data_IF_520998167069
#
_entry.id   IF_520998167069
#
_cell.length_a   1.000
_cell.length_b   1.000
_cell.length_c   1.000
_cell.angle_alpha   90.00
_cell.angle_beta   90.00
_cell.angle_gamma   90.00
#
_symmetry.space_group_name_H-M   'P 1'
#
loop_
_entity.id
_entity.type
_entity.pdbx_description
1 polymer ?
#
# COMPACT_ATOMS: atom_id res chain seq x y z
N UNK A 1 -29.36 34.20 -24.71
CA UNK A 1 -29.36 33.52 -26.17
C UNK A 1 -28.86 32.01 -25.28
N UNK A 2 -29.62 31.08 -26.14
CA UNK A 2 -28.85 29.46 -25.30
C UNK A 2 -27.57 29.45 -26.57
N UNK A 3 -26.55 28.90 -25.88
CA UNK A 3 -25.60 28.49 -26.70
C UNK A 3 -24.67 26.95 -26.11
N UNK A 4 -25.58 26.14 -26.76
CA UNK A 4 -25.41 24.85 -26.61
C UNK A 4 -23.65 24.41 -27.06
N UNK A 5 -23.07 24.50 -25.86
CA UNK A 5 -21.31 24.09 -26.33
C UNK A 5 -21.78 22.17 -26.32
N UNK A 6 -21.37 21.61 -27.18
CA UNK A 6 -20.84 20.27 -26.71
C UNK A 6 -19.90 19.75 -25.97
N UNK A 7 -19.82 18.72 -24.87
CA UNK A 7 -18.97 18.29 -24.63
C UNK A 7 -17.99 17.54 -25.30
N UNK A 8 -16.70 17.60 -25.66
CA UNK A 8 -16.10 16.95 -26.91
C UNK A 8 -15.18 15.89 -25.46
N UNK A 9 -15.97 14.87 -25.31
CA UNK A 9 -15.47 13.93 -24.73
C UNK A 9 -14.38 12.96 -25.77
N UNK A 10 -12.86 13.39 -25.14
CA UNK A 10 -11.66 12.92 -25.36
C UNK A 10 -11.48 11.28 -25.74
N UNK A 11 -12.15 10.25 -26.39
CA UNK A 11 -12.06 8.87 -26.63
C UNK A 11 -10.82 8.66 -27.73
N UNK A 12 -9.61 8.82 -27.15
CA UNK A 12 -8.64 8.46 -28.40
C UNK A 12 -9.18 7.55 -28.68
N UNK A 13 -9.43 7.47 -29.69
CA UNK A 13 -9.53 6.49 -31.05
C UNK A 13 -8.95 6.45 -32.39
N UNK A 14 -7.88 5.87 -32.08
CA UNK A 14 -7.41 5.49 -33.33
C UNK A 14 -8.51 4.45 -33.94
N UNK A 15 -8.55 5.20 -35.24
CA UNK A 15 -9.21 4.76 -36.63
C UNK A 15 -7.85 4.60 -37.61
N UNK A 16 -8.15 2.98 -37.77
CA UNK A 16 -7.12 2.68 -39.24
C UNK A 16 -8.24 2.40 -40.29
N UNK A 17 -8.01 3.24 -41.16
CA UNK A 17 -8.37 2.86 -42.49
C UNK A 17 -7.98 2.44 -43.44
N UNK A 18 -8.72 1.67 -43.49
CA UNK A 18 -7.70 0.37 -45.20
C UNK A 18 -9.15 0.07 -45.82
N UNK A 19 -9.54 0.65 -47.02
CA UNK A 19 -9.71 0.09 -48.06
C UNK A 19 -9.06 -1.32 -48.32
N UNK A 20 -10.16 -2.40 -48.98
CA UNK A 20 -11.41 -2.97 -49.45
C UNK A 20 -11.35 -3.80 -50.20
N UNK A 21 -12.74 -4.61 -50.40
CA UNK A 21 -13.32 -5.84 -50.85
C UNK A 21 -13.16 -7.02 -50.88
N UNK A 22 -14.01 -8.01 -50.62
CA UNK A 22 -15.59 -8.23 -50.65
C UNK A 22 -16.44 -8.99 -49.99
N UNK A 23 -17.39 -8.61 -49.62
CA UNK A 23 -18.76 -9.56 -48.75
C UNK A 23 -19.21 -10.83 -49.82
N UNK A 24 -19.47 -11.74 -48.75
CA UNK A 24 -20.82 -12.19 -49.15
C UNK A 24 -21.83 -12.30 -47.97
N UNK A 25 -22.83 -11.39 -48.16
CA UNK A 25 -24.48 -11.63 -47.60
C UNK A 25 -24.44 -12.47 -46.39
N UNK A 26 -24.75 -12.55 -45.19
CA UNK A 26 -25.44 -13.31 -44.33
C UNK A 26 -26.45 -12.75 -43.16
N UNK A 27 -27.71 -12.18 -43.64
CA UNK A 27 -28.53 -11.78 -42.89
C UNK A 27 -28.38 -11.64 -40.71
N UNK A 28 -28.78 -10.99 -39.96
CA UNK A 28 -28.54 -10.82 -38.68
C UNK A 28 -29.96 -10.35 -38.50
N UNK A 29 -31.13 -10.89 -37.68
CA UNK A 29 -31.93 -11.07 -36.63
C UNK A 29 -31.90 -10.28 -35.72
N UNK A 30 -32.38 -8.79 -35.44
CA UNK A 30 -32.02 -8.48 -33.81
C UNK A 30 -32.80 -9.04 -32.84
N UNK A 31 -32.41 -8.85 -31.59
CA UNK A 31 -32.93 -9.32 -30.16
C UNK A 31 -33.18 -8.02 -29.63
N UNK A 32 -34.13 -7.78 -29.56
CA UNK A 32 -34.79 -6.81 -28.29
C UNK A 32 -35.46 -7.93 -27.44
N UNK A 33 -34.77 -7.27 -25.92
CA UNK A 33 -35.96 -7.94 -24.99
C UNK A 33 -35.18 -7.14 -23.50
N UNK A 34 -36.53 -6.39 -23.41
CA UNK A 34 -37.24 -5.73 -22.11
C UNK A 34 -37.76 -6.79 -21.10
N UNK A 35 -37.60 -6.37 -19.71
CA UNK A 35 -37.46 -7.23 -19.07
C UNK A 35 -38.78 -8.16 -18.38
N UNK A 36 -38.51 -9.42 -18.24
CA UNK A 36 -39.72 -10.11 -18.30
C UNK A 36 -39.37 -10.39 -16.18
N UNK A 37 -41.14 -10.20 -15.94
CA UNK A 37 -41.37 -10.40 -13.97
C UNK A 37 -42.55 -11.76 -14.21
N UNK A 38 -42.18 -12.91 -13.94
CA UNK A 38 -43.31 -13.35 -13.20
C UNK A 38 -42.91 -14.56 -11.64
N UNK A 39 -43.15 -14.46 -10.42
CA UNK A 39 -44.86 -15.00 -10.34
C UNK A 39 -45.57 -14.08 -9.05
N UNK A 40 -46.95 -14.12 -8.81
CA UNK A 40 -47.51 -13.54 -8.40
C UNK A 40 -47.99 -14.95 -6.88
N UNK A 41 -48.60 -15.05 -5.44
CA UNK A 41 -49.40 -15.15 -5.58
C UNK A 41 -49.83 -14.57 -4.04
N UNK A 42 -50.56 -13.20 -3.88
CA UNK A 42 -51.82 -13.53 -2.84
C UNK A 42 -51.67 -14.17 -1.48
N UNK A 43 -52.16 -13.53 -0.17
CA UNK A 43 -53.20 -12.53 0.02
C UNK A 43 -53.19 -11.73 1.32
N UNK A 44 -53.60 -10.62 0.98
CA UNK A 44 -53.99 -9.41 2.28
C UNK A 44 -54.18 -10.10 3.36
N UNK A 45 -54.00 -8.90 4.32
CA UNK A 45 -54.81 -8.80 5.29
C UNK A 45 -53.97 -7.26 6.27
N UNK A 46 -54.33 -6.23 6.52
CA UNK A 46 -54.47 -4.88 6.78
C UNK A 46 -54.49 -5.19 8.23
N UNK A 47 -53.72 -4.18 8.74
CA UNK A 47 -53.33 -2.63 9.10
C UNK A 47 -53.43 -2.58 10.68
N UNK A 48 -53.03 -1.32 10.67
CA UNK A 48 -52.61 -0.25 11.83
C UNK A 48 -53.11 -0.14 13.52
N UNK A 49 -51.54 -0.07 14.12
CA UNK A 49 -51.27 1.53 14.90
C UNK A 49 -51.51 1.19 16.35
N UNK A 50 -50.66 1.90 16.80
CA UNK A 50 -50.30 2.88 18.07
C UNK A 50 -51.18 2.90 19.20
N UNK A 51 -50.35 3.19 19.83
CA UNK A 51 -50.25 3.74 21.04
C UNK A 51 -48.95 3.76 22.49
N UNK A 52 -48.51 4.63 22.79
CA UNK A 52 -47.74 4.96 24.00
C UNK A 52 -48.81 5.23 25.21
N UNK A 53 -48.64 5.43 26.55
CA UNK A 53 -47.04 5.70 27.21
C UNK A 53 -47.83 5.54 28.76
N UNK A 54 -46.88 5.31 29.89
CA UNK A 54 -46.47 5.91 30.99
C UNK A 54 -47.31 4.82 32.13
N UNK A 55 -45.94 4.28 32.84
CA UNK A 55 -45.59 4.92 34.66
C UNK A 55 -46.67 4.65 35.68
N UNK A 56 -46.41 3.17 36.36
CA UNK A 56 -46.30 3.49 37.83
C UNK A 56 -45.22 2.04 38.64
N UNK A 57 -44.48 2.47 39.28
CA UNK A 57 -44.12 1.27 41.15
C UNK A 57 -44.92 2.59 42.00
N UNK A 58 -44.97 0.98 43.03
CA UNK A 58 -43.71 0.83 44.37
C UNK A 58 -43.91 -0.83 44.78
N UNK A 59 -42.51 -1.18 44.81
CA UNK A 59 -42.16 -2.29 46.30
C UNK A 59 -42.43 -1.83 47.38
N UNK A 60 -42.50 -2.75 48.45
CA UNK A 60 -41.39 -3.26 48.91
C UNK A 60 -41.43 -5.10 49.88
N UNK A 61 -40.85 -5.02 50.60
CA UNK A 61 -39.30 -5.69 51.00
C UNK A 61 -39.05 -6.87 51.43
N UNK A 62 -37.83 -7.62 51.27
CA UNK A 62 -36.65 -8.28 52.00
C UNK A 62 -36.00 -9.01 51.45
N UNK A 63 -34.52 -9.22 51.79
CA UNK A 63 -33.24 -9.38 52.03
C UNK A 63 -32.87 -11.20 51.82
N UNK A 64 -32.00 -11.92 51.63
CA UNK A 64 -31.20 -12.43 51.84
C UNK A 64 -29.75 -12.55 51.05
N UNK A 65 -28.54 -12.53 51.66
CA UNK A 65 -27.23 -12.89 51.57
C UNK A 65 -26.80 -14.17 50.40
N UNK A 66 -26.09 -13.63 49.48
CA UNK A 66 -25.14 -15.03 48.94
C UNK A 66 -24.37 -14.69 48.24
N UNK A 67 -22.86 -14.36 48.02
CA UNK A 67 -21.89 -14.45 47.13
C UNK A 67 -21.76 -15.29 46.03
N UNK A 68 -21.34 -14.36 44.76
CA UNK A 68 -21.03 -15.45 43.26
C UNK A 68 -20.53 -14.22 42.51
N UNK A 69 -19.10 -13.77 42.94
CA UNK A 69 -17.97 -13.05 41.84
C UNK A 69 -17.19 -14.32 40.82
N UNK A 70 -17.59 -14.08 39.87
CA UNK A 70 -16.18 -15.41 39.33
C UNK A 70 -14.93 -14.59 39.24
N UNK A 71 -14.05 -15.66 39.73
CA UNK A 71 -12.32 -14.84 39.02
C UNK A 71 -12.10 -14.99 37.75
N UNK A 72 -11.61 -13.62 37.42
CA UNK A 72 -10.75 -13.28 36.39
C UNK A 72 -10.33 -12.18 36.11
N UNK A 73 -9.33 -12.15 36.99
CA UNK A 73 -8.26 -10.48 36.60
C UNK A 73 -7.48 -11.09 35.07
N UNK A 74 -7.88 -10.93 34.76
CA UNK A 74 -7.16 -10.97 33.68
C UNK A 74 -5.83 -10.23 33.65
N UNK A 75 -4.34 -10.97 34.03
CA UNK A 75 -3.41 -10.76 34.18
C UNK A 75 -2.74 -10.48 33.24
N UNK A 76 -3.03 -9.13 32.44
CA UNK A 76 -2.46 -8.95 30.92
C UNK A 76 -0.73 -8.82 31.65
N UNK A 77 -0.18 -9.87 30.50
CA UNK A 77 1.26 -10.16 30.11
C UNK A 77 2.16 -9.30 29.91
N UNK A 78 3.13 -8.54 30.68
CA UNK A 78 3.95 -7.61 30.04
C UNK A 78 4.36 -7.72 28.53
N UNK A 79 4.40 -9.02 27.77
CA UNK A 79 4.89 -8.72 26.50
C UNK A 79 3.17 -9.02 25.95
N UNK A 80 2.09 -9.15 26.15
CA UNK A 80 0.96 -8.52 24.84
C UNK A 80 0.42 -7.50 24.98
N UNK A 81 0.90 -7.22 23.10
CA UNK A 81 0.70 -5.81 22.36
C UNK A 81 0.82 -6.12 21.16
N UNK A 82 1.08 -5.11 20.54
CA UNK A 82 1.66 -5.19 18.91
C UNK A 82 3.30 -5.04 18.97
N UNK A 83 4.20 -5.39 18.30
CA UNK A 83 5.46 -5.04 17.80
C UNK A 83 5.54 -4.71 16.72
N UNK A 84 6.78 -4.41 16.26
CA UNK A 84 7.63 -4.41 15.02
C UNK A 84 8.94 -4.60 15.33
N UNK A 85 9.82 -5.58 14.09
CA UNK A 85 10.85 -5.63 14.13
C UNK A 85 11.66 -4.52 13.25
N UNK A 86 12.81 -4.31 14.38
CA UNK A 86 13.07 -2.72 14.44
C UNK A 86 14.62 -3.06 13.67
N UNK A 87 15.52 -4.18 14.10
CA UNK A 87 16.64 -4.34 14.26
C UNK A 87 17.19 -6.00 14.22
N UNK A 88 18.05 -6.15 13.77
CA UNK A 88 18.95 -7.71 13.40
C UNK A 88 20.30 -7.66 14.44
N UNK A 89 20.77 -9.43 14.64
CA UNK A 89 22.09 -9.44 15.21
C UNK A 89 22.79 -11.02 14.22
N UNK A 90 23.22 -10.85 14.16
CA UNK A 90 23.84 -12.36 13.75
C UNK A 90 25.29 -12.99 14.61
N UNK A 91 25.12 -13.32 15.60
CA UNK A 91 25.88 -13.77 15.97
C UNK A 91 26.90 -14.73 16.12
N UNK A 92 27.63 -15.32 14.65
CA UNK A 92 28.13 -15.91 14.09
C UNK A 92 27.49 -16.76 12.69
N UNK A 93 27.32 -18.17 13.16
CA UNK A 93 26.54 -18.49 11.96
C UNK A 93 25.38 -18.46 11.98
N UNK A 94 24.81 -17.87 11.06
CA UNK A 94 23.10 -18.01 10.84
C UNK A 94 23.21 -18.25 9.85
N UNK A 95 21.50 -19.17 9.42
CA UNK A 95 21.30 -19.65 8.88
C UNK A 95 20.25 -19.00 7.10
N UNK A 96 20.17 -17.76 7.63
CA UNK A 96 19.80 -16.82 6.89
C UNK A 96 21.11 -16.02 6.24
N UNK A 97 20.66 -15.42 5.09
CA UNK A 97 21.21 -14.16 4.10
C UNK A 97 21.33 -12.72 4.90
N UNK A 98 21.96 -11.87 4.68
CA UNK A 98 21.56 -10.70 5.14
C UNK A 98 20.79 -9.99 4.75
N UNK A 99 20.38 -10.40 3.41
CA UNK A 99 18.91 -9.77 2.52
C UNK A 99 17.54 -10.40 3.12
N UNK A 100 17.64 -11.68 3.56
CA UNK A 100 16.61 -12.55 4.30
C UNK A 100 16.19 -12.09 5.49
N UNK A 101 17.44 -11.39 6.06
CA UNK A 101 17.62 -11.14 7.78
C UNK A 101 16.41 -9.51 7.59
N UNK A 102 16.94 -8.93 6.60
CA UNK A 102 16.81 -7.25 6.33
C UNK A 102 14.93 -7.21 5.75
N UNK A 103 14.47 -8.58 5.00
CA UNK A 103 13.35 -8.73 4.85
C UNK A 103 12.50 -8.62 6.07
N UNK A 104 13.14 -9.49 7.65
CA UNK A 104 12.07 -9.50 8.48
C UNK A 104 11.96 -8.22 8.77
N UNK A 105 12.89 -7.03 8.51
CA UNK A 105 12.48 -5.11 9.36
C UNK A 105 11.64 -5.05 9.21
N UNK A 106 10.97 -3.99 9.67
CA UNK A 106 9.54 -3.79 10.00
C UNK A 106 7.92 -4.74 10.27
N UNK A 107 8.77 -6.39 10.40
CA UNK A 107 7.23 -7.22 10.43
C UNK A 107 6.60 -6.93 11.66
N UNK A 108 5.41 -6.87 11.81
CA UNK A 108 4.63 -6.94 12.53
C UNK A 108 4.41 -7.90 13.35
N UNK A 109 4.40 -8.01 14.63
CA UNK A 109 4.25 -9.14 15.32
C UNK A 109 2.80 -8.88 16.51
N UNK A 110 1.98 -9.67 16.83
CA UNK A 110 0.78 -9.60 17.54
C UNK A 110 1.10 -10.63 18.72
N UNK A 111 0.98 -10.32 19.73
CA UNK A 111 1.10 -11.26 21.16
C UNK A 111 -0.04 -10.48 22.04
N UNK A 112 -1.54 -11.47 21.95
CA UNK A 112 -2.36 -11.49 23.01
C UNK A 112 -2.75 -12.49 23.77
N UNK A 113 -3.55 -12.50 24.84
CA UNK A 113 -4.11 -13.39 25.24
C UNK A 113 -4.82 -14.58 24.42
N UNK A 114 -5.75 -14.36 23.15
CA UNK A 114 -6.67 -15.09 22.14
C UNK A 114 -5.85 -15.25 20.97
N UNK A 115 -4.67 -14.63 21.09
CA UNK A 115 -4.38 -14.59 19.20
C UNK A 115 -2.71 -14.34 19.78
N UNK A 116 -2.02 -15.10 18.56
CA UNK A 116 -0.20 -14.98 18.06
C UNK A 116 -0.67 -14.76 16.27
N UNK A 117 0.30 -13.69 16.67
CA UNK A 117 0.37 -13.46 14.97
C UNK A 117 1.33 -13.14 14.56
N UNK A 118 1.79 -13.57 13.36
CA UNK A 118 3.40 -13.41 12.71
C UNK A 118 3.18 -13.12 11.28
N UNK A 119 4.37 -13.05 10.24
CA UNK A 119 4.39 -13.17 8.86
C UNK A 119 3.60 -14.31 8.46
N UNK A 120 3.94 -15.33 9.19
CA UNK A 120 3.34 -16.68 8.01
C UNK A 120 2.52 -17.55 8.94
N UNK A 121 1.47 -16.73 10.14
CA UNK A 121 1.06 -17.04 10.55
C UNK A 121 -0.29 -16.48 11.43
N UNK A 122 -1.50 -16.79 11.42
CA UNK A 122 -2.36 -16.26 12.75
C UNK A 122 -2.89 -17.79 13.02
N UNK A 123 -2.83 -17.28 14.76
CA UNK A 123 -2.91 -18.59 15.37
C UNK A 123 -4.00 -18.15 16.50
N UNK A 124 -5.53 -18.75 16.80
CA UNK A 124 -6.30 -18.33 17.67
C UNK A 124 -5.93 -19.55 18.61
N UNK A 125 -6.16 -19.23 19.96
CA UNK A 125 -5.75 -19.53 21.53
C UNK A 125 -4.32 -20.16 21.32
N UNK A 126 -3.45 -18.92 21.53
CA UNK A 126 -1.60 -19.41 21.79
C UNK A 126 -1.57 -19.60 22.56
N UNK A 127 -0.92 -20.85 22.90
CA UNK A 127 -0.56 -21.64 24.65
C UNK A 127 0.92 -21.43 24.61
N UNK A 128 1.19 -19.95 25.82
CA UNK A 128 2.04 -19.40 25.94
C UNK A 128 2.87 -20.25 27.48
N UNK A 129 3.85 -20.31 26.90
CA UNK A 129 4.70 -20.60 28.51
C UNK A 129 5.99 -19.65 28.82
N UNK A 130 6.35 -19.68 30.11
CA UNK A 130 7.28 -18.72 30.51
C UNK A 130 8.34 -19.10 31.10
N UNK A 131 9.45 -19.24 30.90
CA UNK A 131 10.71 -19.21 32.33
C UNK A 131 11.58 -17.77 32.38
N UNK A 132 11.96 -18.16 33.33
CA UNK A 132 12.96 -17.54 33.69
C UNK A 132 14.03 -17.49 33.75
N UNK A 133 15.32 -16.68 33.11
CA UNK A 133 16.33 -17.03 32.24
C UNK A 133 17.41 -15.78 33.12
N UNK A 134 18.69 -16.57 33.87
CA UNK A 134 19.90 -15.71 34.31
C UNK A 134 20.48 -15.21 33.37
N UNK A 135 21.16 -13.80 33.27
CA UNK A 135 22.08 -13.79 32.46
C UNK A 135 23.41 -15.14 32.25
N UNK A 136 23.78 -15.35 33.37
CA UNK A 136 24.48 -16.86 33.23
C UNK A 136 23.92 -18.37 32.35
N UNK A 137 23.12 -18.52 32.59
CA UNK A 137 22.37 -19.38 31.89
C UNK A 137 22.23 -18.74 30.25
N UNK A 138 21.75 -18.11 30.26
CA UNK A 138 21.62 -17.12 29.09
C UNK A 138 22.90 -17.70 28.19
N UNK A 139 23.79 -17.15 28.63
CA UNK A 139 25.17 -16.73 27.88
C UNK A 139 25.67 -18.10 27.51
N UNK A 140 25.27 -19.62 28.79
CA UNK A 140 25.90 -20.52 28.73
C UNK A 140 24.87 -21.65 27.29
N UNK A 141 23.51 -21.08 27.18
CA UNK A 141 22.86 -21.86 26.19
C UNK A 141 23.38 -21.05 24.55
N UNK A 142 23.94 -20.43 24.62
CA UNK A 142 24.78 -19.50 23.61
C UNK A 142 26.44 -19.90 23.16
N UNK A 143 26.95 -20.80 24.22
CA UNK A 143 28.10 -21.15 24.44
C UNK A 143 28.74 -20.05 24.11
N UNK A 144 28.48 -18.98 25.39
CA UNK A 144 28.90 -17.50 25.97
C UNK A 144 29.49 -16.52 24.01
N UNK A 145 29.06 -17.12 23.09
CA UNK A 145 28.65 -15.92 21.60
C UNK A 145 27.58 -14.89 21.69
N UNK A 146 26.67 -15.44 22.92
CA UNK A 146 25.72 -14.45 22.69
C UNK A 146 25.25 -14.28 24.07
N UNK A 147 25.22 -12.54 24.39
CA UNK A 147 25.34 -12.38 25.90
C UNK A 147 24.74 -11.25 26.41
N UNK A 148 24.21 -10.72 27.69
CA UNK A 148 23.00 -10.08 27.86
C UNK A 148 23.61 -8.52 27.08
N UNK A 149 25.15 -8.00 27.50
CA UNK A 149 25.80 -7.33 27.29
C UNK A 149 26.07 -7.12 25.09
N UNK A 150 25.35 -7.85 24.70
CA UNK A 150 25.63 -8.48 23.66
C UNK A 150 24.82 -7.74 22.77
N UNK A 151 23.78 -8.01 23.53
CA UNK A 151 22.37 -7.75 23.63
C UNK A 151 21.29 -6.58 23.51
N UNK A 152 22.81 -5.63 24.35
CA UNK A 152 22.57 -4.36 25.56
C UNK A 152 21.27 -4.73 26.41
N UNK A 153 21.48 -6.06 26.88
CA UNK A 153 20.31 -6.15 27.88
C UNK A 153 20.99 -5.74 29.65
N UNK A 154 20.40 -4.63 30.09
CA UNK A 154 21.01 -4.28 31.25
C UNK A 154 20.65 -5.14 32.49
N UNK A 155 19.60 -5.86 32.36
CA UNK A 155 18.87 -6.93 33.89
C UNK A 155 19.87 -7.87 33.99
N UNK A 156 19.70 -8.73 35.13
CA UNK A 156 20.32 -9.77 35.47
C UNK A 156 19.88 -11.12 34.88
N UNK A 157 18.12 -11.01 34.88
CA UNK A 157 17.38 -12.12 34.14
C UNK A 157 16.55 -11.66 33.37
N UNK A 158 15.77 -12.20 32.41
CA UNK A 158 14.93 -12.24 31.15
C UNK A 158 13.90 -13.29 31.52
N UNK A 159 12.87 -12.97 30.85
CA UNK A 159 11.33 -13.76 30.55
C UNK A 159 12.00 -14.18 28.92
N UNK A 160 12.29 -16.01 29.63
CA UNK A 160 12.08 -16.54 27.83
C UNK A 160 10.47 -17.18 27.84
N UNK A 161 9.92 -16.68 26.35
CA UNK A 161 8.15 -16.47 26.31
C UNK A 161 8.24 -17.99 25.30
N UNK A 162 8.13 -19.10 25.09
CA UNK A 162 7.43 -19.83 23.96
C UNK A 162 6.04 -20.42 23.83
N UNK A 163 5.76 -20.35 22.57
CA UNK A 163 4.09 -20.35 22.64
C UNK A 163 3.86 -21.60 21.89
N UNK A 164 3.20 -22.91 22.29
CA UNK A 164 3.89 -24.21 22.63
C UNK A 164 3.24 -24.80 21.58
N UNK A 165 2.09 -24.31 20.86
CA UNK A 165 1.47 -24.82 19.67
C UNK A 165 1.66 -24.18 17.72
N UNK A 166 3.11 -23.60 18.31
CA UNK A 166 3.41 -22.90 17.00
C UNK A 166 5.28 -23.22 17.09
N UNK A 167 5.47 -22.85 15.67
CA UNK A 167 6.94 -22.88 15.33
C UNK A 167 7.41 -22.22 14.20
N UNK A 168 6.49 -21.06 13.92
CA UNK A 168 7.01 -20.16 13.62
C UNK A 168 7.57 -19.06 13.84
N UNK A 169 8.27 -18.07 12.69
CA UNK A 169 8.79 -17.04 13.51
C UNK A 169 7.80 -16.05 14.44
N UNK A 170 8.67 -15.90 15.45
CA UNK A 170 8.46 -14.87 17.16
C UNK A 170 7.50 -15.90 17.74
N UNK A 171 7.83 -17.16 17.66
CA UNK A 171 7.39 -18.11 18.37
C UNK A 171 7.94 -18.73 20.13
N UNK A 172 9.24 -18.16 19.48
CA UNK A 172 10.04 -17.97 21.06
C UNK A 172 11.02 -16.81 21.10
N UNK A 173 10.63 -16.39 21.98
CA UNK A 173 10.97 -14.79 22.37
C UNK A 173 11.81 -14.51 23.50
N UNK A 174 12.15 -13.41 23.66
CA UNK A 174 13.04 -12.89 25.19
C UNK A 174 12.25 -11.85 25.45
N UNK A 175 11.79 -11.27 26.80
CA UNK A 175 11.13 -10.01 27.06
C UNK A 175 12.13 -9.60 27.81
N UNK A 176 13.26 -8.84 27.26
CA UNK A 176 14.26 -7.52 27.77
C UNK A 176 13.66 -6.73 28.74
N UNK A 177 12.98 -6.01 28.08
CA UNK A 177 12.07 -4.96 29.12
C UNK A 177 10.64 -4.29 28.87
N UNK A 178 9.99 -3.55 28.55
CA UNK A 178 8.73 -3.25 28.38
C UNK A 178 8.30 -2.76 27.02
N UNK A 179 9.49 -2.37 26.40
CA UNK A 179 9.38 -1.77 25.26
C UNK A 179 10.51 -2.63 23.80
N UNK A 180 11.16 -3.42 24.67
CA UNK A 180 12.19 -4.35 23.48
C UNK A 180 12.01 -6.18 23.46
N UNK A 181 11.84 -6.80 22.39
CA UNK A 181 12.09 -8.27 22.68
C UNK A 181 13.17 -8.16 22.06
N UNK A 182 13.64 -9.77 22.17
CA UNK A 182 14.27 -10.42 21.36
C UNK A 182 13.98 -11.54 20.90
N UNK A 183 13.94 -11.84 19.17
CA UNK A 183 13.35 -13.18 18.94
C UNK A 183 14.63 -14.05 18.08
N UNK A 184 15.16 -15.06 19.00
CA UNK A 184 16.40 -15.90 18.30
C UNK A 184 15.13 -16.45 17.24
N UNK A 185 15.95 -16.78 15.67
CA UNK A 185 15.34 -17.56 14.75
C UNK A 185 16.44 -17.45 13.72
N UNK A 186 16.92 -19.32 13.38
CA UNK A 186 17.96 -19.53 12.84
C UNK A 186 19.33 -19.19 12.70
N UNK A 187 19.61 -18.77 13.75
CA UNK A 187 20.97 -18.61 14.67
C UNK A 187 20.79 -16.52 14.66
N UNK A 188 19.94 -16.48 13.79
CA UNK A 188 20.39 -14.67 14.46
C UNK A 188 19.36 -14.66 15.53
N UNK A 189 19.31 -12.96 15.82
CA UNK A 189 18.30 -12.51 16.97
C UNK A 189 17.82 -11.16 16.29
N UNK A 190 16.73 -10.98 16.00
CA UNK A 190 15.82 -9.84 15.72
C UNK A 190 15.16 -9.35 17.04
N UNK A 191 15.51 -7.80 16.87
CA UNK A 191 14.87 -7.00 18.14
C UNK A 191 13.35 -6.90 17.74
N UNK A 192 12.78 -6.48 18.28
CA UNK A 192 11.18 -6.18 18.15
C UNK A 192 10.82 -5.07 19.78
N UNK A 193 10.79 -3.44 18.64
CA UNK A 193 9.98 -2.56 19.74
C UNK A 193 8.61 -2.78 19.78
N UNK A 194 8.36 -1.99 21.07
CA UNK A 194 6.61 -1.70 20.95
C UNK A 194 5.72 -0.99 20.18
N UNK A 195 4.84 -1.33 19.69
CA UNK A 195 4.11 -0.50 19.08
C UNK A 195 3.21 0.43 19.61
N UNK A 196 3.16 1.29 19.91
CA UNK A 196 1.98 2.18 20.67
C UNK A 196 0.45 2.18 19.64
N UNK A 197 -0.65 2.41 20.46
CA UNK A 197 -1.98 3.09 19.52
C UNK A 197 -1.63 3.81 18.66
N UNK A 198 -0.48 4.86 18.88
CA UNK A 198 -0.11 6.38 17.77
C UNK A 198 1.02 5.54 16.85
N UNK A 199 1.91 4.57 17.23
CA UNK A 199 2.44 3.81 16.06
C UNK A 199 1.75 2.96 15.19
N UNK A 200 0.57 2.61 15.80
CA UNK A 200 -0.05 1.83 14.87
C UNK A 200 -0.93 2.36 14.22
N UNK A 201 -1.41 3.50 14.52
CA UNK A 201 -2.35 4.48 13.98
C UNK A 201 -1.92 5.74 13.19
N UNK A 202 -0.88 6.01 12.87
CA UNK A 202 -1.00 6.89 12.05
C UNK A 202 -0.15 6.71 10.86
N UNK A 203 -0.46 5.76 9.86
CA UNK A 203 -0.02 5.81 8.30
C UNK A 203 -0.68 7.68 8.05
N UNK A 204 0.09 8.50 8.16
CA UNK A 204 -0.03 9.73 8.15
C UNK A 204 0.56 10.10 6.47
N UNK A 205 -0.29 11.15 5.93
CA UNK A 205 0.34 11.73 4.71
C UNK A 205 0.99 13.27 5.53
N UNK A 206 2.01 13.06 4.84
CA UNK A 206 3.25 14.73 5.52
C UNK A 206 3.34 15.37 4.20
N UNK A 207 4.09 16.38 4.35
CA UNK A 207 3.54 17.47 3.43
C UNK A 207 4.51 17.16 2.26
N UNK A 208 5.98 16.74 2.52
CA UNK A 208 6.44 16.12 1.72
C UNK A 208 6.01 15.27 0.55
N UNK A 209 4.83 14.07 1.06
CA UNK A 209 3.86 12.83 0.47
C UNK A 209 2.61 13.81 -0.43
N UNK A 210 2.64 15.00 -0.02
CA UNK A 210 1.03 15.41 -0.77
C UNK A 210 1.85 16.55 -2.00
N UNK A 211 3.21 17.04 -1.74
CA UNK A 211 3.67 17.66 -2.52
C UNK A 211 4.22 16.62 -3.60
N UNK A 212 4.67 15.36 -3.54
CA UNK A 212 5.47 13.95 -4.15
C UNK A 212 3.60 13.45 -5.15
N UNK A 213 2.29 13.69 -4.03
CA UNK A 213 1.08 13.17 -4.83
C UNK A 213 0.57 14.34 -5.94
N UNK A 214 0.92 15.60 -5.32
CA UNK A 214 0.59 16.41 -6.40
C UNK A 214 1.07 16.56 -7.72
N UNK A 215 2.57 16.28 -8.11
CA UNK A 215 3.21 16.06 -9.07
C UNK A 215 2.79 14.57 -9.93
N UNK A 216 2.53 13.74 -8.68
CA UNK A 216 1.51 12.19 -9.17
C UNK A 216 0.19 12.24 -10.19
N UNK A 217 -0.29 13.25 -9.41
CA UNK A 217 -1.84 13.67 -9.98
C UNK A 217 -1.08 14.04 -11.56
N UNK A 218 -0.26 14.50 -11.92
CA UNK A 218 0.37 15.17 -13.35
C UNK A 218 0.65 13.89 -14.10
N UNK A 219 1.59 13.47 -13.71
CA UNK A 219 2.43 12.46 -14.46
C UNK A 219 2.16 11.11 -14.03
N UNK A 220 0.73 10.43 -13.28
CA UNK A 220 1.46 9.24 -12.96
C UNK A 220 -0.20 8.58 -13.48
N UNK A 221 -0.12 7.79 -14.71
CA UNK A 221 -1.35 7.32 -15.41
C UNK A 221 -2.21 6.59 -14.03
N UNK A 222 -3.91 6.23 -14.74
CA UNK A 222 -4.63 5.69 -14.20
C UNK A 222 -4.31 4.52 -14.42
N UNK A 223 -4.27 3.25 -12.96
CA UNK A 223 -4.01 2.12 -13.01
C UNK A 223 -4.92 1.34 -11.85
N UNK A 224 -5.05 0.19 -11.87
CA UNK A 224 -6.20 -0.36 -11.04
C UNK A 224 -4.55 -1.90 -10.23
N UNK A 225 -4.11 -1.50 -9.92
CA UNK A 225 -2.87 -2.72 -9.28
C UNK A 225 -1.74 -3.19 -10.02
N UNK A 226 -0.71 -3.76 -9.52
CA UNK A 226 0.34 -4.25 -10.44
C UNK A 226 0.02 -5.22 -11.83
N UNK A 227 -0.77 -6.12 -11.54
CA UNK A 227 -1.65 -6.14 -12.94
C UNK A 227 -2.15 -6.00 -13.99
N UNK A 228 -2.66 -4.16 -14.15
CA UNK A 228 -2.53 -3.42 -14.74
C UNK A 228 -2.11 -2.55 -15.67
N UNK A 229 -0.43 -2.92 -15.05
CA UNK A 229 1.07 -2.39 -15.44
C UNK A 229 1.38 -3.31 -16.61
N UNK A 230 0.81 -2.69 -17.60
CA UNK A 230 1.36 -3.36 -18.88
C UNK A 230 2.67 -2.37 -19.63
N UNK A 231 2.85 -2.44 -21.24
CA UNK A 231 4.17 -1.70 -21.57
C UNK A 231 3.32 -0.65 -22.39
N UNK A 232 1.89 -0.06 -22.15
CA UNK A 232 1.16 1.04 -22.31
C UNK A 232 1.72 1.83 -20.90
N UNK A 233 1.24 1.41 -19.97
CA UNK A 233 1.27 1.96 -18.58
C UNK A 233 2.89 2.35 -18.63
N UNK A 234 3.84 1.07 -18.14
CA UNK A 234 5.49 1.60 -18.01
C UNK A 234 5.98 2.53 -19.47
N UNK A 235 5.59 2.91 -20.64
CA UNK A 235 5.86 3.83 -21.37
C UNK A 235 5.42 4.96 -20.73
N UNK A 236 4.08 5.45 -20.50
CA UNK A 236 3.41 6.37 -19.58
C UNK A 236 4.13 6.95 -18.67
N UNK A 237 4.38 6.22 -17.75
CA UNK A 237 5.18 6.16 -16.83
C UNK A 237 6.73 6.60 -17.26
N UNK A 238 7.40 6.21 -18.02
CA UNK A 238 8.23 6.84 -18.23
C UNK A 238 7.93 7.93 -18.51
N UNK A 239 7.59 8.29 -19.79
CA UNK A 239 7.48 9.52 -20.58
C UNK A 239 7.18 10.40 -19.81
N UNK A 240 6.11 10.51 -19.24
CA UNK A 240 5.46 11.91 -17.95
C UNK A 240 6.60 11.94 -17.31
N UNK A 241 7.07 11.05 -16.24
CA UNK A 241 7.68 11.01 -15.35
C UNK A 241 9.05 12.08 -15.50
N UNK A 242 9.25 12.33 -17.01
CA UNK A 242 10.95 12.76 -17.20
C UNK A 242 10.59 13.84 -18.44
N UNK A 243 9.17 14.10 -18.87
CA UNK A 243 8.76 14.85 -20.46
C UNK A 243 9.13 16.17 -20.00
N UNK A 244 8.33 17.02 -18.65
CA UNK A 244 8.68 17.94 -18.03
C UNK A 244 9.37 18.32 -17.10
N UNK A 245 10.90 17.38 -17.39
CA UNK A 245 11.99 18.18 -16.59
C UNK A 245 12.47 19.24 -16.65
N UNK A 246 13.41 19.49 -16.35
CA UNK A 246 13.85 21.01 -15.95
C UNK A 246 15.91 20.60 -16.48
N UNK A 247 16.57 21.35 -17.54
CA UNK A 247 17.93 21.43 -17.89
C UNK A 247 18.40 21.77 -16.37
N UNK A 248 17.99 22.85 -15.50
CA UNK A 248 19.02 21.94 -14.29
C UNK A 248 18.95 21.02 -13.27
N UNK A 249 18.28 19.61 -13.49
CA UNK A 249 18.00 18.81 -13.10
C UNK A 249 18.52 17.45 -13.82
N UNK A 250 18.67 17.38 -15.11
CA UNK A 250 19.09 16.77 -15.77
C UNK A 250 19.48 16.84 -17.30
N UNK A 251 20.20 16.12 -17.76
CA UNK A 251 21.29 15.97 -18.85
C UNK A 251 20.32 16.20 -20.23
N UNK A 252 20.18 17.22 -21.09
CA UNK A 252 19.33 17.46 -22.22
C UNK A 252 20.33 17.42 -23.05
N UNK A 253 19.88 16.46 -24.15
CA UNK A 253 20.63 16.04 -25.36
C UNK A 253 19.84 16.57 -26.53
N UNK A 254 20.44 16.67 -27.98
CA UNK A 254 19.94 16.88 -29.15
C UNK A 254 19.61 15.30 -29.64
N UNK A 255 18.33 14.87 -30.17
CA UNK A 255 17.98 13.82 -31.07
C UNK A 255 17.66 14.46 -32.67
N UNK A 256 18.60 13.78 -33.45
CA UNK A 256 18.10 14.11 -34.92
C UNK A 256 16.89 13.21 -34.96
N UNK A 257 15.91 13.91 -35.69
CA UNK A 257 14.60 13.36 -36.20
C UNK A 257 14.16 13.85 -37.38
N UNK A 258 14.62 12.71 -38.33
CA UNK A 258 14.31 13.09 -39.76
C UNK A 258 13.06 13.06 -40.23
N UNK A 259 12.12 12.45 -39.18
CA UNK A 259 10.57 12.43 -39.26
C UNK A 259 9.94 13.73 -39.28
N UNK A 260 10.73 14.36 -38.24
CA UNK A 260 10.29 15.72 -37.54
C UNK A 260 10.95 16.62 -38.52
N UNK A 261 11.78 16.60 -38.98
CA UNK A 261 13.07 17.55 -39.86
C UNK A 261 13.64 18.69 -39.31
N UNK A 262 13.58 18.60 -37.93
CA UNK A 262 14.25 19.12 -37.03
C UNK A 262 14.89 18.03 -35.71
N UNK A 263 16.13 18.81 -34.71
CA UNK A 263 16.61 17.72 -33.81
C UNK A 263 15.58 17.72 -32.30
N UNK A 264 15.38 16.91 -32.32
CA UNK A 264 14.50 17.13 -30.64
C UNK A 264 14.95 16.93 -29.21
N UNK A 265 15.00 18.05 -28.59
CA UNK A 265 15.62 17.75 -27.56
C UNK A 265 15.02 16.70 -26.31
N UNK A 266 15.75 15.97 -26.22
CA UNK A 266 15.32 15.21 -24.73
C UNK A 266 16.11 15.09 -23.71
N UNK A 267 15.36 14.65 -22.86
CA UNK A 267 15.85 14.02 -21.52
C UNK A 267 16.80 13.17 -21.47
N UNK A 268 18.14 12.76 -20.64
CA UNK A 268 18.79 11.55 -20.48
C UNK A 268 19.00 10.88 -19.51
N UNK A 269 18.22 9.75 -19.17
CA UNK A 269 18.13 9.31 -17.76
C UNK A 269 19.02 8.20 -17.78
N UNK A 270 19.14 7.89 -16.83
CA UNK A 270 20.03 6.05 -16.42
C UNK A 270 18.47 5.08 -16.19
N UNK A 271 19.43 4.08 -16.29
CA UNK A 271 18.53 2.96 -15.87
C UNK A 271 18.19 2.64 -14.68
N UNK A 272 19.38 3.52 -13.63
CA UNK A 272 19.55 3.40 -12.08
C UNK A 272 18.66 4.22 -12.15
N UNK A 273 18.23 5.16 -12.04
CA UNK A 273 17.75 6.38 -11.67
C UNK A 273 16.22 6.06 -11.81
N UNK A 274 15.89 5.38 -12.89
CA UNK A 274 14.17 4.82 -13.53
C UNK A 274 13.97 3.90 -12.60
N UNK A 275 14.83 2.70 -12.06
CA UNK A 275 14.78 1.77 -11.34
C UNK A 275 14.78 2.36 -9.79
N UNK A 276 15.17 3.55 -9.39
CA UNK A 276 14.87 3.92 -8.25
C UNK A 276 13.55 4.63 -7.64
N UNK A 277 13.42 5.32 -9.19
CA UNK A 277 12.06 6.23 -9.55
C UNK A 277 10.97 5.18 -9.28
N UNK A 278 10.80 3.97 -9.91
CA UNK A 278 9.71 2.92 -9.82
C UNK A 278 9.69 2.42 -8.56
N UNK A 279 10.93 2.04 -7.73
CA UNK A 279 10.52 1.63 -6.79
C UNK A 279 9.85 3.19 -5.31
N UNK A 280 10.82 3.93 -5.57
CA UNK A 280 9.95 5.30 -5.21
C UNK A 280 8.47 5.68 -5.02
N UNK A 281 8.16 5.31 -6.28
CA UNK A 281 6.58 5.87 -6.89
C UNK A 281 5.54 4.64 -6.25
N UNK A 282 5.94 3.02 -7.19
CA UNK A 282 5.04 1.84 -6.96
C UNK A 282 5.95 1.17 -5.98
N UNK A 283 6.86 0.72 -5.54
CA UNK A 283 7.33 -0.20 -4.14
C UNK A 283 7.68 -1.17 -5.22
N UNK A 284 7.71 -1.08 -6.64
CA UNK A 284 8.23 -2.25 -7.69
C UNK A 284 9.33 -1.85 -8.42
N UNK A 285 10.08 -3.18 -8.87
CA UNK A 285 10.97 -3.05 -9.83
C UNK A 285 10.91 -2.46 -11.21
N UNK A 286 11.59 -1.47 -11.99
CA UNK A 286 10.85 -1.04 -13.01
C UNK A 286 11.14 -2.59 -14.19
N UNK A 287 10.58 -2.96 -14.93
CA UNK A 287 10.52 -4.25 -15.95
C UNK A 287 11.64 -4.09 -16.73
N UNK A 288 12.30 -5.27 -17.58
CA UNK A 288 13.04 -4.94 -18.77
C UNK A 288 12.16 -4.60 -20.14
N UNK A 289 11.61 -3.42 -20.16
CA UNK A 289 10.74 -2.05 -20.58
C UNK A 289 11.82 -1.44 -21.39
N UNK A 290 12.33 -1.71 -22.51
CA UNK A 290 13.21 -0.87 -23.63
C UNK A 290 12.56 -1.08 -24.98
N UNK A 291 12.00 0.19 -25.17
CA UNK A 291 11.45 0.88 -26.47
C UNK A 291 12.72 1.52 -27.19
N UNK A 292 12.84 1.28 -28.52
CA UNK A 292 13.74 1.22 -29.35
C UNK A 292 13.71 2.61 -30.35
N UNK A 293 14.41 2.61 -30.69
CA UNK A 293 14.24 4.08 -31.95
C UNK A 293 13.60 3.72 -33.03
N UNK A 294 13.99 2.61 -33.40
CA UNK A 294 13.84 1.99 -34.96
C UNK A 294 11.59 1.71 -34.86
N UNK A 295 11.33 1.41 -34.04
CA UNK A 295 9.83 1.26 -33.76
C UNK A 295 9.10 2.26 -33.32
N UNK A 296 9.72 3.66 -33.25
CA UNK A 296 8.98 4.78 -32.60
C UNK A 296 8.18 4.97 -34.22
N UNK A 297 6.80 5.06 -34.30
CA UNK A 297 5.75 6.41 -34.92
C UNK A 297 6.14 7.06 -35.10
N UNK A 298 6.42 7.41 -36.54
CA UNK A 298 6.68 8.90 -37.54
C UNK A 298 6.04 9.91 -36.36
N UNK A 299 6.37 10.69 -35.92
CA UNK A 299 5.68 12.39 -34.99
C UNK A 299 5.63 11.65 -33.70
N UNK A 300 6.09 10.58 -33.16
CA UNK A 300 6.33 10.44 -31.49
C UNK A 300 6.95 11.31 -31.13
N UNK A 301 7.23 11.60 -30.03
CA UNK A 301 7.92 12.40 -28.86
C UNK A 301 8.66 11.42 -28.61
N UNK A 302 10.14 11.65 -28.57
CA UNK A 302 11.55 10.03 -28.15
C UNK A 302 11.09 9.65 -27.32
N UNK A 303 10.91 8.60 -27.09
CA UNK A 303 11.28 7.60 -25.89
C UNK A 303 12.26 5.97 -26.01
N UNK A 304 12.86 5.96 -25.88
CA UNK A 304 14.06 4.99 -26.69
C UNK A 304 14.66 4.70 -25.21
N UNK A 305 15.83 3.40 -25.42
CA UNK A 305 16.85 2.96 -24.74
C UNK A 305 17.80 3.21 -25.64
N UNK A 306 19.01 2.93 -24.55
CA UNK A 306 20.53 3.04 -25.81
C UNK A 306 21.46 3.34 -24.70
N UNK A 307 22.34 2.10 -24.74
CA UNK A 307 23.63 2.11 -23.94
C UNK A 307 23.39 2.69 -22.97
N UNK A 308 22.30 1.92 -21.80
CA UNK A 308 22.04 2.01 -20.61
C UNK A 308 21.25 3.25 -19.90
N UNK A 309 20.97 4.24 -20.95
CA UNK A 309 19.52 5.21 -20.63
C UNK A 309 18.94 5.61 -21.65
N UNK A 310 17.60 5.85 -21.13
CA UNK A 310 16.19 6.13 -21.65
C UNK A 310 16.43 7.81 -21.85
N UNK A 311 15.81 7.96 -23.05
CA UNK A 311 16.15 9.36 -23.92
C UNK A 311 14.42 9.46 -24.25
N UNK A 312 14.03 10.89 -23.19
CA UNK A 312 13.03 11.03 -23.39
C UNK A 312 12.57 12.52 -23.81
N UNK A 313 11.72 12.80 -25.08
CA UNK A 313 11.41 13.95 -25.63
C UNK A 313 10.64 15.28 -24.73
N UNK A 314 10.87 16.33 -24.49
CA UNK A 314 10.48 17.25 -23.78
C UNK A 314 9.13 17.82 -24.51
N UNK A 315 8.01 17.71 -23.31
CA UNK A 315 6.74 18.46 -23.59
C UNK A 315 6.15 18.88 -22.66
N UNK A 316 5.65 19.66 -22.48
CA UNK A 316 4.92 20.75 -22.04
C UNK A 316 3.33 19.49 -21.69
N UNK A 317 3.06 19.93 -20.37
CA UNK A 317 1.92 19.80 -20.01
C UNK A 317 0.08 20.67 -20.02
N UNK A 318 -0.46 20.25 -19.75
CA UNK A 318 -1.77 21.11 -19.74
C UNK A 318 -1.57 22.06 -18.26
N UNK A 319 -2.68 23.06 -18.35
CA UNK A 319 -2.36 23.98 -16.91
C UNK A 319 -3.44 23.35 -15.78
N UNK A 320 -3.39 22.43 -15.58
CA UNK A 320 -4.46 21.71 -14.76
C UNK A 320 -3.50 21.52 -12.85
N UNK A 321 -4.57 22.22 -12.66
CA UNK A 321 -4.02 22.34 -11.13
C UNK A 321 -4.53 21.58 -9.99
N UNK A 322 -3.73 21.05 -8.95
CA UNK A 322 -4.21 19.79 -8.06
C UNK A 322 -4.16 20.69 -6.54
N UNK A 323 -5.52 20.18 -5.92
CA UNK A 323 -5.50 20.62 -4.74
C UNK A 323 -6.06 19.65 -3.72
N UNK A 324 -4.76 19.15 -3.13
CA UNK A 324 -4.79 18.21 -1.52
C UNK A 324 -6.77 18.47 -0.99
N UNK A 325 -7.78 18.02 -1.03
CA UNK A 325 -8.26 17.70 -0.72
C UNK A 325 -8.90 16.71 0.55
N UNK A 326 -8.56 15.39 0.89
CA UNK A 326 -8.85 14.67 1.91
C UNK A 326 -7.95 13.30 1.86
N UNK A 327 -7.97 12.97 2.96
CA UNK A 327 -6.52 11.77 3.27
C UNK A 327 -7.63 10.53 4.05
N UNK A 328 -7.81 9.83 4.05
CA UNK A 328 -8.25 8.55 4.83
C UNK A 328 -7.39 7.05 5.22
N UNK A 329 -7.22 6.96 6.29
CA UNK A 329 -6.61 5.91 6.19
C UNK A 329 -7.29 4.82 7.04
N UNK A 330 -7.18 3.92 6.33
CA UNK A 330 -7.38 2.33 6.83
C UNK A 330 -6.93 1.32 7.41
N UNK A 331 -7.12 0.87 8.89
CA UNK A 331 -6.97 0.06 9.01
C UNK A 331 -7.73 -1.78 9.50
N UNK A 332 -7.29 -2.14 8.69
CA UNK A 332 -7.66 -3.72 8.57
C UNK A 332 -6.72 -4.67 9.23
N UNK A 333 -7.10 -4.70 10.74
CA UNK A 333 -6.72 -6.07 11.50
C UNK A 333 -4.97 -6.25 11.20
N UNK A 334 -4.17 -6.12 9.95
CA UNK A 334 -3.18 -6.34 9.67
C UNK A 334 -2.33 -5.46 8.11
N UNK A 335 -3.19 -4.96 7.59
CA UNK A 335 -3.23 -3.99 6.42
C UNK A 335 -3.48 -2.92 6.72
N UNK A 336 -2.56 -1.61 6.31
CA UNK A 336 -2.95 -0.47 6.68
C UNK A 336 -2.70 0.10 5.56
N UNK A 337 -3.28 1.14 5.09
CA UNK A 337 -4.01 1.70 3.76
C UNK A 337 -4.25 2.60 3.52
N UNK A 338 -4.34 3.76 3.10
CA UNK A 338 -4.87 4.89 2.64
C UNK A 338 -5.66 5.30 1.15
N UNK A 339 -6.26 6.20 1.36
CA UNK A 339 -7.23 7.14 -0.15
C UNK A 339 -6.73 8.72 0.58
N UNK A 340 -5.88 9.45 -0.60
CA UNK A 340 -5.25 10.71 -0.40
C UNK A 340 -6.44 10.60 -1.89
N UNK A 341 -6.95 12.08 -1.80
CA UNK A 341 -7.96 12.79 -2.74
C UNK A 341 -7.19 13.76 -2.90
N UNK A 342 -7.41 14.41 -4.34
CA UNK A 342 -7.22 15.62 -4.73
C UNK A 342 -8.14 16.01 -5.57
N UNK A 343 -8.90 17.39 -5.61
CA UNK A 343 -9.63 18.23 -6.73
C UNK A 343 -8.97 18.57 -7.59
N UNK A 344 -9.18 18.83 -8.62
CA UNK A 344 -9.03 19.24 -9.93
C UNK A 344 -8.91 20.35 -10.87
N UNK A 345 -8.60 21.43 -10.69
CA UNK A 345 -8.74 22.47 -11.67
C UNK A 345 -8.18 22.69 -12.98
N UNK A 346 -9.12 23.29 -13.37
CA UNK A 346 -9.00 23.76 -15.13
C UNK A 346 -9.37 24.74 -15.97
N UNK A 347 -8.46 25.59 -16.06
CA UNK A 347 -8.74 26.86 -16.59
C UNK A 347 -9.56 27.52 -15.53
N UNK A 348 -10.68 28.19 -15.91
CA UNK A 348 -11.72 28.78 -15.33
C UNK A 348 -12.43 27.50 -14.35
N UNK A 349 -12.93 26.60 -14.33
CA UNK A 349 -13.20 25.39 -14.00
C UNK A 349 -12.68 24.98 -12.73
N UNK A 350 -13.35 25.36 -11.70
CA UNK A 350 -12.65 24.62 -10.14
C UNK A 350 -13.82 23.23 -9.71
N UNK A 351 -12.75 22.75 -9.66
CA UNK A 351 -13.70 21.12 -9.11
C UNK A 351 -13.72 20.41 -10.65
N UNK A 352 -13.31 20.29 -11.24
CA UNK A 352 -13.59 19.97 -12.77
C UNK A 352 -13.08 18.31 -12.54
N UNK A 353 -12.81 17.66 -11.57
CA UNK A 353 -13.04 16.56 -11.27
C UNK A 353 -12.02 16.21 -9.82
N UNK A 354 -11.79 14.78 -9.79
CA UNK A 354 -10.91 14.13 -9.21
C UNK A 354 -9.90 13.28 -9.32
N UNK A 355 -8.76 12.92 -8.56
CA UNK A 355 -8.18 11.88 -8.28
C UNK A 355 -7.70 11.48 -7.19
N UNK A 356 -7.96 10.38 -6.96
CA UNK A 356 -7.88 9.55 -5.69
C UNK A 356 -6.75 8.62 -6.64
N UNK A 357 -5.69 8.34 -4.74
CA UNK A 357 -4.77 6.98 -5.25
C UNK A 357 -5.14 6.39 -3.75
N UNK A 358 -5.11 4.93 -3.97
CA UNK A 358 -4.76 4.64 -2.91
C UNK A 358 -3.07 4.22 -2.51
N UNK A 359 -2.79 4.20 -1.27
CA UNK A 359 -1.54 3.96 -0.79
C UNK A 359 -1.36 3.11 0.05
N UNK A 360 -0.12 2.64 -0.06
CA UNK A 360 0.04 1.55 1.20
C UNK A 360 1.47 2.44 1.92
N UNK A 361 2.17 1.93 3.42
CA UNK A 361 2.84 2.70 3.84
C UNK A 361 3.89 2.00 3.48
N UNK A 362 5.25 2.91 3.21
CA UNK A 362 6.48 2.24 2.82
C UNK A 362 7.99 2.87 3.98
N UNK A 363 8.84 1.89 3.48
CA UNK A 363 10.10 3.01 4.24
C UNK A 363 10.77 3.71 3.21
N UNK A 364 10.62 4.44 2.37
CA UNK A 364 11.32 5.37 1.57
C UNK A 364 10.53 6.55 1.70
N UNK A 365 11.34 7.43 1.04
CA UNK A 365 11.21 9.06 1.65
C UNK A 365 9.47 9.90 1.61
N UNK A 366 8.84 9.22 0.41
CA UNK A 366 7.39 9.89 0.87
C UNK A 366 6.77 8.46 2.09
N UNK A 367 7.14 7.91 3.02
CA UNK A 367 6.85 7.29 3.66
C UNK A 367 5.23 5.92 3.19
N UNK A 368 5.14 5.91 1.81
CA UNK A 368 4.22 5.24 0.89
C UNK A 368 4.70 4.99 -0.31
N UNK A 369 4.12 4.22 -1.06
CA UNK A 369 3.95 3.87 -2.28
C UNK A 369 2.77 3.78 -2.81
N UNK A 370 2.05 3.84 -4.50
CA UNK A 370 0.96 4.42 -4.48
C UNK A 370 0.78 3.04 -5.49
N UNK A 371 -0.39 2.38 -5.10
CA UNK A 371 -1.17 0.81 -5.58
C UNK A 371 -1.99 1.20 -6.26
N UNK A 372 -2.48 2.22 -6.47
CA UNK A 372 -3.77 2.42 -8.07
C UNK A 372 -3.81 3.94 -7.57
N UNK A 373 -4.24 4.62 -9.11
CA UNK A 373 -4.82 5.53 -9.42
C UNK A 373 -6.00 6.03 -10.16
N UNK A 374 -7.14 6.96 -9.74
CA UNK A 374 -8.31 6.59 -10.65
C UNK A 374 -8.53 8.28 -11.11
N UNK A 375 -8.93 9.09 -11.59
CA UNK A 375 -9.06 10.33 -11.97
C UNK A 375 -10.94 10.05 -12.70
N UNK A 376 -11.58 10.75 -11.62
CA UNK A 376 -12.80 11.17 -12.03
C UNK A 376 -13.26 12.33 -12.63
N UNK A 377 -13.61 12.95 -13.73
CA UNK A 377 -14.05 14.65 -14.17
C UNK A 377 -15.44 14.32 -14.07
N UNK A 378 -15.15 15.27 -13.63
CA UNK A 378 -17.08 16.20 -13.57
C UNK A 378 -17.39 16.78 -15.07
N UNK A 379 -18.48 16.22 -15.55
CA UNK A 379 -19.01 16.49 -16.98
C UNK A 379 -19.32 17.91 -16.96
#
# INVERSE_FOLDING_TARGET
MKKNYLLLSLIASLSLTGCKTDSPDLSVPELNVTPISAADTNTNGAQSASSASEETEPQPPKQEDSQNQPPTTSTSKSYYGYWKIVDFLAPGITALSTDDMEGYIYLPLTYLDDSFQSENIALEDPIYTESVITKEDFADSYQNQVTFEYLNIAADSIVSVSISNSAEFGSTFYVADENTLYIPFDGAFFKASRQTEEDLSHFTLTDTGKAFLTDMCRVLVDFEGAASMDDEFWWNFLFYSYTGASPEDFEMVQIPREDLGFDETAVKVSLEDVQAYARLTLGVDFPDFKPTFEDMPAGQTSCFFRDGYYYIGVSDFPAFQYHFSDFTAYEESFDTSALATFTVDFEDQTNAGTVTFHLYPADNQNGFTIASKTTTLSN
#
